data_IF_240782835335
#
_entry.id   IF_240782835335
#
_cell.length_a   1.000
_cell.length_b   1.000
_cell.length_c   1.000
_cell.angle_alpha   90.00
_cell.angle_beta   90.00
_cell.angle_gamma   90.00
#
_symmetry.space_group_name_H-M   'P 1'
#
loop_
_entity.id
_entity.type
_entity.pdbx_description
1 polymer ?
#
# COMPACT_ATOMS: atom_id res chain seq x y z
N UNK A 1 20.40 0.10 -41.41
CA UNK A 1 19.66 0.41 -40.54
C UNK A 1 18.37 -0.01 -40.03
N UNK A 2 18.23 -1.22 -39.57
CA UNK A 2 17.20 -1.81 -39.46
C UNK A 2 17.26 -2.76 -37.93
N UNK A 3 18.63 -2.61 -37.62
CA UNK A 3 18.71 -3.75 -36.36
C UNK A 3 18.49 -3.25 -35.15
N UNK A 4 18.40 -1.77 -35.37
CA UNK A 4 18.30 -0.91 -33.59
C UNK A 4 17.44 -0.43 -33.15
N UNK A 5 16.45 -1.29 -33.88
CA UNK A 5 14.69 -1.05 -33.62
C UNK A 5 14.45 -2.29 -32.83
N UNK A 6 14.84 -3.28 -32.69
CA UNK A 6 14.53 -4.35 -32.19
C UNK A 6 15.18 -4.53 -30.89
N UNK A 7 16.28 -3.64 -30.38
CA UNK A 7 16.75 -3.70 -28.98
C UNK A 7 15.96 -3.00 -28.16
N UNK A 8 15.49 -1.78 -27.99
CA UNK A 8 14.39 -1.20 -27.76
C UNK A 8 13.21 -1.23 -26.95
N UNK A 9 12.65 -2.86 -27.65
CA UNK A 9 11.51 -3.54 -26.80
C UNK A 9 12.20 -4.30 -25.71
N UNK A 10 13.51 -4.97 -25.88
CA UNK A 10 13.68 -5.27 -24.43
C UNK A 10 13.92 -4.63 -23.33
N UNK A 11 13.89 -3.42 -22.93
CA UNK A 11 14.19 -3.07 -22.19
C UNK A 11 13.07 -2.54 -21.07
N UNK A 12 11.31 -2.92 -21.60
CA UNK A 12 10.55 -2.22 -20.48
C UNK A 12 10.28 -3.96 -20.06
N UNK A 13 11.07 -4.17 -19.07
CA UNK A 13 10.97 -5.06 -17.93
C UNK A 13 9.15 -5.01 -17.47
N UNK A 14 8.40 -5.75 -17.50
CA UNK A 14 7.08 -5.51 -17.53
C UNK A 14 6.61 -5.06 -16.09
N UNK A 15 5.80 -4.04 -15.93
CA UNK A 15 4.93 -3.56 -14.95
C UNK A 15 4.10 -4.91 -14.94
N UNK A 16 3.97 -5.39 -13.76
CA UNK A 16 3.50 -6.68 -13.27
C UNK A 16 2.32 -6.03 -12.46
N UNK A 17 1.19 -5.37 -13.04
CA UNK A 17 -0.07 -4.95 -12.39
C UNK A 17 -0.93 -6.59 -12.14
N UNK A 18 -1.39 -7.04 -10.33
CA UNK A 18 -1.86 -7.91 -10.50
C UNK A 18 -0.92 -8.92 -9.23
N UNK A 19 0.33 -8.76 -9.31
CA UNK A 19 1.14 -9.18 -8.35
C UNK A 19 1.43 -9.71 -6.98
N UNK A 20 0.29 -8.35 -6.66
CA UNK A 20 0.14 -7.88 -5.17
C UNK A 20 -1.41 -8.24 -4.93
N UNK A 21 -2.23 -8.47 -6.24
CA UNK A 21 -3.44 -8.92 -5.36
C UNK A 21 -4.29 -9.99 -4.52
N UNK A 22 -5.01 -9.82 -3.54
CA UNK A 22 -5.18 -10.39 -1.95
C UNK A 22 -4.07 -9.83 -1.50
N UNK A 23 -2.86 -8.98 -1.65
CA UNK A 23 -1.99 -8.84 -0.38
C UNK A 23 -2.46 -7.37 0.07
N UNK A 24 -2.12 -7.10 1.74
CA UNK A 24 -2.00 -6.02 1.72
C UNK A 24 -0.59 -5.29 2.70
N UNK A 25 -0.77 -4.34 2.71
CA UNK A 25 0.49 -3.33 3.88
C UNK A 25 -0.54 -2.22 5.04
N UNK A 26 -0.14 -2.39 6.02
CA UNK A 26 -0.10 -1.13 6.93
C UNK A 26 1.05 -0.53 7.51
N UNK A 27 0.70 0.67 6.86
CA UNK A 27 2.28 1.52 7.40
C UNK A 27 1.67 2.63 8.65
N UNK A 28 3.01 2.57 9.18
CA UNK A 28 2.74 3.77 10.06
C UNK A 28 3.51 4.90 9.72
N UNK A 29 2.73 6.45 9.35
CA UNK A 29 3.30 7.01 9.60
C UNK A 29 3.31 8.34 10.28
N UNK A 30 4.23 9.33 11.00
CA UNK A 30 3.80 10.50 12.23
C UNK A 30 2.87 9.48 12.92
N UNK A 31 2.87 8.49 13.47
CA UNK A 31 1.85 7.75 14.46
C UNK A 31 0.81 7.59 14.11
N UNK A 32 0.27 7.28 12.56
CA UNK A 32 -1.18 7.37 12.16
C UNK A 32 -1.05 5.81 11.03
N UNK A 33 -2.13 5.35 11.10
CA UNK A 33 -1.60 4.12 10.75
C UNK A 33 -2.53 4.15 9.44
N UNK A 34 -1.74 3.77 8.39
CA UNK A 34 -2.24 3.71 6.99
C UNK A 34 -2.51 2.56 6.57
N UNK A 35 -3.49 1.28 5.85
CA UNK A 35 -3.20 0.40 5.18
C UNK A 35 -3.72 0.62 3.81
N UNK A 36 -3.28 -0.23 2.70
CA UNK A 36 -3.26 -0.31 1.20
C UNK A 36 -3.33 -1.65 1.19
N UNK A 37 -4.68 -2.21 0.42
CA UNK A 37 -5.38 -3.86 -0.23
C UNK A 37 -5.13 -3.51 -0.93
N UNK A 38 -4.38 -4.31 -1.96
CA UNK A 38 -4.23 -4.47 -3.82
C UNK A 38 -5.51 -5.95 -4.36
N UNK A 39 -6.04 -5.26 -4.68
CA UNK A 39 -7.04 -6.16 -5.74
C UNK A 39 -7.68 -5.47 -7.06
N UNK A 40 -7.72 -6.73 -8.00
CA UNK A 40 -8.12 -6.30 -9.32
C UNK A 40 -7.53 -4.86 -10.10
N UNK A 41 -5.82 -5.13 -9.49
CA UNK A 41 -4.88 -4.42 -10.38
C UNK A 41 -5.15 -2.57 -9.53
N UNK A 42 -5.88 -2.73 -8.53
CA UNK A 42 -6.31 -1.29 -7.34
C UNK A 42 -5.88 -1.50 -6.06
N UNK A 43 -5.43 -0.38 -5.99
CA UNK A 43 -4.75 0.03 -4.57
C UNK A 43 -6.31 0.59 -3.54
N UNK A 44 -6.42 0.04 -2.72
CA UNK A 44 -7.71 0.47 -1.65
C UNK A 44 -6.90 0.87 -0.17
N UNK A 45 -7.10 2.10 -0.31
CA UNK A 45 -6.45 2.60 1.49
C UNK A 45 -8.08 2.25 2.70
N UNK A 46 -7.08 2.05 3.18
CA UNK A 46 -7.88 1.39 4.69
C UNK A 46 -7.27 2.89 6.19
N UNK A 47 -8.27 3.01 6.38
CA UNK A 47 -8.14 4.14 7.31
C UNK A 47 -9.03 3.82 8.98
N UNK A 48 -8.78 3.81 9.58
CA UNK A 48 -9.30 3.72 10.96
C UNK A 48 -10.16 5.14 11.40
N UNK A 49 -11.27 5.29 11.68
CA UNK A 49 -12.05 6.73 11.59
C UNK A 49 -13.06 6.30 12.39
N UNK A 50 -13.71 7.67 13.05
CA UNK A 50 -14.55 7.56 14.53
C UNK A 50 -15.92 7.06 13.66
N UNK A 51 -16.32 5.81 14.54
CA UNK A 51 -18.20 5.11 13.43
C UNK A 51 -19.13 5.70 14.58
N UNK A 52 -20.58 5.88 14.91
CA UNK A 52 -21.23 6.16 15.98
C UNK A 52 -21.01 5.29 17.12
N UNK A 53 -20.38 4.25 17.01
CA UNK A 53 -20.33 3.28 18.47
C UNK A 53 -18.98 3.07 18.65
N UNK A 54 -18.16 2.70 17.48
CA UNK A 54 -16.70 2.36 17.61
C UNK A 54 -15.77 2.66 16.27
N UNK A 55 -14.83 2.56 16.44
CA UNK A 55 -13.69 3.03 15.05
C UNK A 55 -14.30 1.98 14.06
N UNK A 56 -14.28 2.35 12.61
CA UNK A 56 -14.35 1.70 12.14
C UNK A 56 -13.79 2.06 10.70
N UNK A 57 -12.87 0.71 9.91
CA UNK A 57 -12.34 1.21 8.71
C UNK A 57 -13.17 1.44 7.66
N UNK A 58 -12.43 3.08 7.16
CA UNK A 58 -13.09 3.32 5.81
C UNK A 58 -12.15 2.95 4.58
N UNK A 59 -12.91 2.24 3.93
CA UNK A 59 -11.90 2.03 2.49
C UNK A 59 -12.13 3.27 1.49
N UNK A 60 -11.30 3.35 0.57
CA UNK A 60 -11.03 4.25 -0.61
C UNK A 60 -10.16 4.34 -1.51
N UNK A 61 -11.19 3.83 -2.76
CA UNK A 61 -9.97 3.44 -3.64
C UNK A 61 -9.04 4.45 -4.01
N UNK A 62 -7.57 4.08 -4.48
CA UNK A 62 -6.75 5.38 -4.61
C UNK A 62 -6.11 5.33 -6.26
N UNK A 63 -6.47 4.18 -6.46
CA UNK A 63 -6.29 4.10 -8.35
C UNK A 63 -5.54 2.89 -8.48
N UNK A 64 -5.00 2.50 -9.67
CA UNK A 64 -4.15 1.70 -10.20
C UNK A 64 -2.95 1.16 -9.50
N UNK A 65 -2.70 0.40 -9.38
CA UNK A 65 -0.86 0.19 -9.09
C UNK A 65 -0.28 -0.44 -9.67
N UNK A 66 1.43 -0.10 -9.65
CA UNK A 66 2.77 -1.11 -10.22
C UNK A 66 3.28 -1.46 -9.57
N UNK A 67 4.36 -2.18 -10.18
CA UNK A 67 5.49 -2.85 -9.20
C UNK A 67 6.58 -3.28 -10.05
N UNK A 68 8.04 -2.54 -9.81
CA UNK A 68 9.22 -2.50 -10.59
C UNK A 68 9.66 -3.61 -9.39
N UNK A 69 11.59 -4.36 -9.91
CA UNK A 69 11.56 -5.13 -9.12
C UNK A 69 12.09 -4.89 -7.34
N UNK A 70 12.07 -3.13 -7.03
CA UNK A 70 11.97 -3.01 -5.65
C UNK A 70 10.77 -2.17 -4.81
N UNK A 71 10.00 -1.83 -5.73
CA UNK A 71 9.12 -0.43 -5.14
C UNK A 71 7.42 -1.40 -5.60
N UNK A 72 6.76 -0.68 -5.22
CA UNK A 72 5.00 -0.62 -5.42
C UNK A 72 5.08 0.66 -5.65
N UNK A 73 4.08 1.21 -6.75
CA UNK A 73 3.61 2.28 -6.48
C UNK A 73 2.32 2.49 -6.81
N UNK A 74 1.58 3.80 -6.16
CA UNK A 74 0.25 3.58 -6.86
C UNK A 74 -0.04 5.70 -5.86
N UNK A 75 -1.24 6.02 -6.75
CA UNK A 75 -0.52 7.38 -6.70
C UNK A 75 0.04 7.97 -6.60
N UNK A 76 0.88 9.18 -5.33
CA UNK A 76 1.52 10.08 -4.95
C UNK A 76 2.59 8.79 -3.96
N UNK A 77 2.21 7.34 -4.17
CA UNK A 77 3.23 6.35 -3.04
C UNK A 77 3.72 5.47 -3.64
N UNK A 78 4.97 5.65 -2.48
CA UNK A 78 6.03 4.73 -3.24
C UNK A 78 6.11 3.42 -1.81
N UNK A 79 6.18 2.32 -2.27
CA UNK A 79 6.90 1.78 -1.13
C UNK A 79 7.77 0.20 -1.74
N UNK A 80 9.18 0.40 -0.39
CA UNK A 80 10.04 -0.47 -1.21
C UNK A 80 9.72 -1.98 -0.39
N UNK A 81 10.00 -3.13 -1.16
CA UNK A 81 9.44 -3.87 -1.98
C UNK A 81 9.99 -4.65 -0.49
N UNK A 82 11.39 -5.05 -0.24
CA UNK A 82 12.46 -5.07 0.94
C UNK A 82 12.41 -5.10 2.12
N UNK A 83 12.10 -3.60 2.20
CA UNK A 83 12.88 -2.73 3.22
C UNK A 83 10.70 -2.28 4.00
N UNK A 84 10.16 -2.93 3.73
CA UNK A 84 8.65 -1.85 3.26
C UNK A 84 8.71 -0.42 3.85
N UNK A 85 9.65 0.31 3.41
CA UNK A 85 9.30 1.59 4.06
C UNK A 85 8.73 2.48 2.85
N UNK A 86 7.87 2.94 3.54
CA UNK A 86 6.94 3.90 2.74
C UNK A 86 7.40 5.05 2.74
N UNK A 87 7.14 5.98 1.30
CA UNK A 87 7.39 7.16 0.97
C UNK A 87 5.82 7.87 0.17
N UNK A 88 5.35 9.06 0.71
CA UNK A 88 4.39 9.96 0.25
C UNK A 88 4.82 11.00 -0.40
N UNK A 89 5.15 11.64 -1.61
CA UNK A 89 5.52 12.88 -2.09
C UNK A 89 7.47 12.80 -1.54
N UNK A 90 7.69 14.22 -1.52
CA UNK A 90 8.85 14.28 -0.81
C UNK A 90 9.20 14.11 0.63
N UNK A 91 8.53 14.39 1.71
CA UNK A 91 8.58 14.36 2.98
C UNK A 91 7.85 13.52 3.54
N UNK A 92 6.94 12.62 3.64
CA UNK A 92 6.29 11.56 4.23
C UNK A 92 6.75 10.45 4.02
N UNK A 93 7.75 9.89 5.48
CA UNK A 93 8.32 8.52 5.73
C UNK A 93 7.30 8.02 6.48
N UNK A 94 7.47 6.62 6.46
CA UNK A 94 7.06 5.57 7.16
C UNK A 94 7.61 4.04 7.04
N UNK A 95 7.17 2.80 8.01
CA UNK A 95 7.44 1.81 7.75
C UNK A 95 6.02 1.08 7.95
N UNK A 96 6.24 0.14 7.04
CA UNK A 96 4.71 -1.11 6.71
C UNK A 96 5.28 -2.26 6.92
N UNK A 97 3.87 -3.05 7.45
CA UNK A 97 4.02 -4.50 7.53
C UNK A 97 3.34 -4.83 6.47
N UNK A 98 3.49 -6.15 5.72
CA UNK A 98 2.73 -7.11 4.61
C UNK A 98 2.42 -7.90 5.80
N UNK A 99 0.93 -8.39 4.68
CA UNK A 99 -0.01 -9.08 5.22
C UNK A 99 -0.30 -10.39 3.51
N UNK A 100 -0.70 -11.28 3.49
CA UNK A 100 -1.13 -12.32 2.62
C UNK A 100 -2.50 -12.52 2.08
N UNK A 101 -3.45 -11.77 3.30
CA UNK A 101 -4.89 -11.72 2.39
C UNK A 101 -5.31 -10.65 4.04
N UNK A 102 -6.64 -10.29 3.28
CA UNK A 102 -7.79 -9.79 3.87
C UNK A 102 -8.12 -9.80 5.39
N UNK A 103 -8.16 -10.73 5.57
CA UNK A 103 -7.98 -11.41 6.84
C UNK A 103 -7.02 -11.07 8.21
N UNK A 104 -5.98 -11.50 7.67
CA UNK A 104 -4.70 -11.18 8.26
C UNK A 104 -5.01 -9.67 8.24
N UNK A 105 -4.77 -8.53 7.12
CA UNK A 105 -4.44 -7.27 6.99
C UNK A 105 -5.62 -6.80 7.89
N UNK A 106 -7.04 -7.12 7.85
CA UNK A 106 -8.06 -6.37 9.01
C UNK A 106 -7.55 -7.30 10.17
N UNK A 107 -7.40 -7.65 10.65
CA UNK A 107 -7.43 -8.33 12.02
C UNK A 107 -5.63 -7.35 12.53
N UNK A 108 -4.93 -7.00 11.89
CA UNK A 108 -3.57 -6.39 12.29
C UNK A 108 -3.84 -4.65 12.33
N UNK A 109 -5.15 -4.15 11.93
CA UNK A 109 -5.72 -2.99 12.47
C UNK A 109 -5.28 -2.79 14.16
N UNK A 110 -4.71 -2.06 14.48
CA UNK A 110 -4.86 -2.28 16.30
C UNK A 110 -5.99 -1.17 16.64
N UNK A 111 -6.76 -1.24 15.92
CA UNK A 111 -7.91 -0.56 16.50
C UNK A 111 -8.17 -0.30 17.91
N UNK A 112 -7.78 -0.84 18.77
CA UNK A 112 -7.77 -1.24 20.18
C UNK A 112 -6.57 0.03 21.13
N UNK A 113 -5.48 -0.34 20.52
CA UNK A 113 -4.56 0.52 21.18
C UNK A 113 -4.43 1.84 20.34
N UNK A 114 -5.12 2.07 19.13
CA UNK A 114 -5.80 3.71 18.85
C UNK A 114 -6.67 4.53 19.94
N UNK A 115 -7.23 3.43 20.56
CA UNK A 115 -8.36 3.81 21.46
C UNK A 115 -7.79 4.14 22.93
N UNK A 116 -6.74 2.97 23.05
CA UNK A 116 -6.16 2.83 24.59
C UNK A 116 -5.44 4.19 24.98
N UNK A 117 -4.75 4.59 23.77
CA UNK A 117 -3.37 6.27 23.94
C UNK A 117 -4.54 7.60 24.23
N UNK A 118 -5.92 7.43 23.74
CA UNK A 118 -6.84 8.66 23.18
C UNK A 118 -7.61 8.24 24.33
N UNK A 119 -7.65 7.91 25.74
CA UNK A 119 -8.75 8.31 26.48
C UNK A 119 -9.68 9.29 26.83
N UNK A 120 -10.26 9.18 26.10
CA UNK A 120 -11.67 9.92 26.34
C UNK A 120 -12.82 9.42 27.45
#
# INVERSE_FOLDING_TARGET
MKIFFILIVLFFKAVSAGELDGKGVICLIYGNTIGFFFEEDRAYEYKPKGGKEKLELKKREIGKYYTDENNIFFDDVKINRKTLAFQKYSSFRGECNAFKNFDEFKKNFNIESLIKDNKI
#
